data_IF_187625722827
#
_entry.id   IF_187625722827
#
_cell.length_a   1.000
_cell.length_b   1.000
_cell.length_c   1.000
_cell.angle_alpha   90.00
_cell.angle_beta   90.00
_cell.angle_gamma   90.00
#
_symmetry.space_group_name_H-M   'P 1'
#
loop_
_entity.id
_entity.type
_entity.pdbx_description
1 polymer ?
#
# COMPACT_ATOMS: atom_id res chain seq x y z
N UNK A 1 65.44 -16.14 -26.01
CA UNK A 1 65.71 -15.61 -26.85
C UNK A 1 64.43 -15.86 -28.11
N UNK A 2 63.06 -14.82 -28.12
CA UNK A 2 62.36 -14.37 -28.61
C UNK A 2 61.33 -12.91 -28.65
N UNK A 3 61.59 -12.18 -29.90
CA UNK A 3 60.77 -10.85 -29.18
C UNK A 3 59.52 -10.33 -29.45
N UNK A 4 59.14 -9.74 -28.85
CA UNK A 4 57.98 -8.49 -28.50
C UNK A 4 58.16 -8.05 -30.17
N UNK A 5 56.92 -7.76 -30.76
CA UNK A 5 56.09 -6.79 -31.24
C UNK A 5 54.98 -6.20 -30.79
N UNK A 6 54.72 -4.84 -30.35
CA UNK A 6 53.88 -4.20 -29.90
C UNK A 6 53.43 -3.57 -31.19
N UNK A 7 51.92 -3.67 -31.58
CA UNK A 7 51.25 -2.77 -32.60
C UNK A 7 50.24 -2.12 -31.42
N UNK A 8 50.82 -0.59 -32.11
CA UNK A 8 49.70 0.32 -31.58
C UNK A 8 48.55 0.68 -32.44
N UNK A 9 47.46 0.41 -32.09
CA UNK A 9 46.43 1.00 -33.23
C UNK A 9 46.16 2.44 -32.28
N UNK A 10 46.05 3.26 -33.08
CA UNK A 10 45.55 4.83 -32.76
C UNK A 10 44.16 4.58 -33.21
N UNK A 11 43.02 4.99 -32.72
CA UNK A 11 41.67 5.19 -32.46
C UNK A 11 41.27 6.87 -33.05
N UNK A 12 40.93 6.91 -34.09
CA UNK A 12 40.27 8.12 -34.10
C UNK A 12 39.03 8.83 -33.61
N UNK A 13 38.99 9.65 -33.15
CA UNK A 13 38.36 10.85 -32.29
C UNK A 13 37.21 11.63 -33.26
N UNK A 14 36.07 10.79 -33.45
CA UNK A 14 34.85 11.41 -34.33
C UNK A 14 34.43 12.85 -33.36
N UNK A 15 34.66 14.31 -33.59
CA UNK A 15 33.85 14.73 -32.97
C UNK A 15 32.39 15.71 -33.48
N UNK A 16 31.17 14.59 -33.20
CA UNK A 16 30.14 15.32 -33.58
C UNK A 16 29.87 16.88 -33.02
N UNK A 17 29.29 17.55 -33.71
CA UNK A 17 29.59 19.24 -33.86
C UNK A 17 27.54 19.24 -33.23
N UNK A 18 26.91 19.36 -32.74
CA UNK A 18 25.96 19.80 -32.52
C UNK A 18 25.76 21.33 -32.82
N UNK A 19 24.11 21.59 -33.56
CA UNK A 19 24.55 23.11 -34.51
C UNK A 19 23.21 22.94 -33.68
N UNK A 20 22.74 24.34 -32.65
CA UNK A 20 21.31 25.11 -32.41
C UNK A 20 21.32 26.00 -33.14
N UNK A 21 19.88 25.79 -33.45
CA UNK A 21 19.66 26.40 -34.30
C UNK A 21 18.32 27.45 -32.90
N UNK A 22 18.29 28.69 -33.01
CA UNK A 22 17.85 29.54 -32.02
C UNK A 22 15.89 29.74 -32.63
N UNK A 23 15.01 29.40 -32.10
CA UNK A 23 13.74 29.48 -31.92
C UNK A 23 13.48 31.19 -31.29
N UNK A 24 13.13 32.08 -32.77
CA UNK A 24 12.71 33.30 -32.55
C UNK A 24 11.44 33.16 -32.04
N UNK A 25 10.88 34.20 -30.77
CA UNK A 25 9.63 33.81 -30.97
C UNK A 25 9.12 35.31 -31.45
N UNK A 26 7.93 35.32 -31.83
CA UNK A 26 7.02 36.14 -32.44
C UNK A 26 5.89 36.49 -31.33
N UNK A 27 6.15 37.41 -30.21
CA UNK A 27 4.89 38.00 -29.58
C UNK A 27 3.86 38.63 -29.95
N UNK A 28 2.58 38.00 -30.16
CA UNK A 28 1.68 39.37 -29.79
C UNK A 28 0.75 39.78 -28.99
N UNK A 29 0.83 40.93 -28.05
CA UNK A 29 0.01 41.21 -27.07
C UNK A 29 -1.22 41.71 -27.49
N UNK A 30 -1.95 40.94 -26.77
CA UNK A 30 -3.31 41.56 -26.75
C UNK A 30 -3.64 42.26 -24.86
N UNK A 31 -4.20 43.58 -25.29
CA UNK A 31 -5.00 44.52 -23.98
C UNK A 31 -6.14 43.65 -23.61
N UNK A 32 -6.50 44.15 -22.31
CA UNK A 32 -7.30 44.00 -21.37
C UNK A 32 -8.56 45.07 -21.34
N UNK A 33 -9.25 44.81 -22.47
CA UNK A 33 -10.74 45.18 -22.40
C UNK A 33 -11.60 45.60 -20.90
N UNK A 34 -11.65 46.88 -20.48
CA UNK A 34 -12.22 47.25 -19.10
C UNK A 34 -13.86 46.86 -19.46
N UNK A 35 -14.43 45.90 -18.39
CA UNK A 35 -15.95 46.36 -18.71
C UNK A 35 -16.66 46.45 -17.03
N UNK A 36 -17.36 47.74 -17.21
CA UNK A 36 -17.90 48.49 -16.15
C UNK A 36 -18.68 47.62 -14.44
N UNK A 37 -18.88 48.42 -14.08
CA UNK A 37 -19.74 48.17 -12.74
C UNK A 37 -21.26 48.70 -12.94
N UNK A 38 -21.69 47.84 -12.42
CA UNK A 38 -23.11 47.87 -11.77
C UNK A 38 -23.79 46.33 -11.25
N UNK A 39 -24.64 45.90 -10.61
CA UNK A 39 -25.56 46.18 -9.74
C UNK A 39 -25.72 45.69 -8.34
N UNK A 40 -25.53 46.11 -7.28
CA UNK A 40 -25.56 45.63 -5.71
C UNK A 40 -27.00 45.33 -5.27
N UNK A 41 -27.24 44.40 -5.28
CA UNK A 41 -28.64 43.85 -4.63
C UNK A 41 -28.52 43.16 -3.31
N UNK A 42 -29.27 43.63 -2.32
CA UNK A 42 -28.75 43.21 -0.70
C UNK A 42 -28.88 41.65 0.01
N UNK A 43 -28.05 41.79 1.16
CA UNK A 43 -28.15 40.69 1.95
C UNK A 43 -29.63 39.99 2.35
N UNK A 44 -30.18 38.99 2.11
CA UNK A 44 -30.62 38.17 3.12
C UNK A 44 -30.65 37.15 3.92
N UNK A 45 -31.01 37.59 5.58
CA UNK A 45 -30.77 37.66 7.04
C UNK A 45 -31.21 35.90 6.85
N UNK A 46 -30.24 34.43 7.53
CA UNK A 46 -30.36 33.95 8.32
C UNK A 46 -31.31 32.81 8.39
N UNK A 47 -30.78 31.63 7.87
CA UNK A 47 -31.95 30.42 8.00
C UNK A 47 -30.62 29.18 7.84
N UNK A 48 -30.17 28.58 9.06
CA UNK A 48 -29.87 27.36 9.68
C UNK A 48 -30.41 26.21 9.08
N UNK A 49 -30.54 25.96 7.80
CA UNK A 49 -30.87 24.66 7.09
C UNK A 49 -29.89 23.55 7.88
N UNK A 50 -30.23 22.47 8.68
CA UNK A 50 -29.35 21.83 9.17
C UNK A 50 -30.07 20.69 7.72
N UNK A 51 -28.87 20.60 7.37
CA UNK A 51 -28.53 19.32 5.97
C UNK A 51 -29.04 17.99 6.93
N UNK A 52 -30.06 17.34 6.55
CA UNK A 52 -30.22 16.17 6.83
C UNK A 52 -29.78 15.35 5.56
N UNK A 53 -29.00 14.65 5.88
CA UNK A 53 -27.92 13.40 5.11
C UNK A 53 -28.94 13.14 4.48
N UNK A 54 -29.29 12.91 3.05
CA UNK A 54 -29.81 11.30 2.29
C UNK A 54 -29.89 10.44 2.87
N UNK A 55 -30.61 9.54 3.06
CA UNK A 55 -30.84 8.13 3.51
C UNK A 55 -29.64 7.34 2.39
N UNK A 56 -28.93 6.71 2.88
CA UNK A 56 -28.44 5.85 2.40
C UNK A 56 -28.94 4.46 1.44
N UNK A 57 -29.13 5.12 -0.20
CA UNK A 57 -29.72 3.77 -0.66
C UNK A 57 -28.52 2.91 -0.65
N UNK A 58 -28.68 1.76 -0.24
CA UNK A 58 -27.46 0.57 -0.80
C UNK A 58 -26.04 0.35 -1.79
N UNK A 59 -25.20 1.08 -1.13
CA UNK A 59 -24.02 0.90 -1.97
C UNK A 59 -23.76 -0.57 -2.06
N UNK A 60 -23.14 -0.95 -3.48
CA UNK A 60 -22.52 -2.50 -3.20
C UNK A 60 -21.44 -2.58 -2.82
N UNK A 61 -20.71 -1.98 -2.68
CA UNK A 61 -19.31 -1.88 -1.91
C UNK A 61 -19.67 -2.02 -0.43
N UNK A 62 -18.84 -2.51 0.62
CA UNK A 62 -18.77 -3.14 1.74
C UNK A 62 -17.89 -1.88 2.55
N UNK A 63 -18.40 -0.64 2.82
CA UNK A 63 -18.52 0.43 3.76
C UNK A 63 -18.24 0.76 4.70
N UNK A 64 -17.43 0.02 5.67
CA UNK A 64 -17.64 0.08 6.97
C UNK A 64 -16.42 1.20 7.72
N UNK A 65 -17.30 2.04 8.29
CA UNK A 65 -16.96 3.48 9.04
C UNK A 65 -16.74 3.34 10.70
N UNK A 66 -15.46 3.37 10.85
CA UNK A 66 -15.40 3.21 12.71
C UNK A 66 -14.62 4.63 13.20
N UNK A 67 -15.19 4.88 14.44
CA UNK A 67 -14.72 6.57 14.87
C UNK A 67 -13.89 5.35 16.36
N UNK A 68 -12.87 6.83 16.73
CA UNK A 68 -12.00 6.74 17.37
C UNK A 68 -10.77 5.49 17.56
N UNK A 69 -10.72 5.35 16.45
CA UNK A 69 -9.97 4.04 16.08
C UNK A 69 -8.06 5.11 16.30
N UNK A 70 -7.61 4.49 16.47
CA UNK A 70 -5.61 4.74 16.50
C UNK A 70 -5.24 3.57 16.04
N UNK A 71 -5.26 2.75 16.06
CA UNK A 71 -4.82 1.60 15.00
C UNK A 71 -5.49 0.26 14.03
N UNK A 72 -5.24 0.60 12.76
CA UNK A 72 -5.99 -0.88 12.19
C UNK A 72 -4.68 -1.64 11.74
N UNK A 73 -5.33 -2.69 10.78
CA UNK A 73 -4.73 -3.47 10.22
C UNK A 73 -5.86 -4.52 8.61
N UNK A 74 -4.93 -4.65 8.02
CA UNK A 74 -5.54 -5.77 7.36
C UNK A 74 -4.48 -7.06 6.60
N UNK A 75 -5.32 -7.97 6.47
CA UNK A 75 -4.35 -9.11 6.14
C UNK A 75 -4.63 -9.91 4.78
N UNK A 76 -5.33 -8.94 3.57
CA UNK A 76 -5.49 -9.24 2.17
C UNK A 76 -6.92 -9.20 2.20
N UNK A 77 -7.64 -8.76 0.92
CA UNK A 77 -8.83 -8.72 0.39
C UNK A 77 -8.82 -9.74 -0.87
N UNK A 78 -9.79 -10.38 -0.98
CA UNK A 78 -10.04 -11.16 -2.07
C UNK A 78 -11.48 -12.02 -2.19
N UNK A 79 -11.10 -13.33 -2.91
CA UNK A 79 -12.62 -14.24 -2.82
C UNK A 79 -12.95 -15.11 -1.56
N UNK A 80 -12.93 -14.28 -0.44
CA UNK A 80 -12.81 -15.41 0.75
C UNK A 80 -14.47 -15.97 1.06
N UNK A 81 -14.45 -17.46 0.60
CA UNK A 81 -15.81 -17.94 0.46
C UNK A 81 -15.57 -18.88 2.09
N UNK A 82 -16.60 -18.54 2.82
CA UNK A 82 -16.89 -18.91 4.21
C UNK A 82 -16.94 -20.95 3.83
N UNK A 83 -17.68 -21.30 3.11
CA UNK A 83 -17.52 -22.49 2.64
C UNK A 83 -16.03 -23.59 2.61
N UNK A 84 -15.27 -22.66 2.18
CA UNK A 84 -13.88 -22.98 2.02
C UNK A 84 -12.80 -22.84 2.74
N UNK A 85 -13.36 -22.30 4.33
CA UNK A 85 -12.76 -21.92 5.49
C UNK A 85 -13.25 -22.71 6.38
N UNK A 86 -12.52 -23.37 7.01
CA UNK A 86 -12.86 -24.35 8.30
C UNK A 86 -12.65 -23.93 10.02
N UNK A 87 -13.42 -24.28 10.58
CA UNK A 87 -13.47 -23.52 11.58
C UNK A 87 -12.36 -23.07 12.34
N UNK A 88 -11.23 -23.93 12.63
CA UNK A 88 -9.96 -24.19 13.10
C UNK A 88 -8.95 -23.31 12.46
N UNK A 89 -9.20 -23.25 10.66
CA UNK A 89 -8.62 -22.20 10.10
C UNK A 89 -9.00 -20.81 10.26
N UNK A 90 -10.02 -20.70 10.44
CA UNK A 90 -10.69 -18.87 11.18
C UNK A 90 -10.31 -19.05 12.54
N UNK A 91 -10.06 -19.89 13.18
CA UNK A 91 -9.82 -19.50 14.59
C UNK A 91 -8.57 -18.92 14.04
N UNK A 92 -7.52 -19.86 13.52
CA UNK A 92 -6.18 -19.04 13.40
C UNK A 92 -5.86 -17.99 12.71
N UNK A 93 -6.39 -17.57 11.58
CA UNK A 93 -6.49 -15.74 11.17
C UNK A 93 -6.87 -15.16 12.21
N UNK A 94 -8.14 -15.13 13.03
CA UNK A 94 -8.62 -14.42 13.81
C UNK A 94 -7.60 -14.11 15.14
N UNK A 95 -7.20 -15.40 15.75
CA UNK A 95 -6.03 -15.21 16.69
C UNK A 95 -5.01 -14.41 16.21
N UNK A 96 -4.26 -14.90 14.95
CA UNK A 96 -3.15 -13.82 14.49
C UNK A 96 -3.52 -12.41 13.96
N UNK A 97 -4.76 -12.00 13.38
CA UNK A 97 -5.32 -10.77 13.44
C UNK A 97 -4.95 -9.94 14.94
N UNK A 98 -5.51 -10.87 16.16
CA UNK A 98 -6.04 -10.14 17.03
C UNK A 98 -4.95 -9.93 18.02
N UNK A 99 -3.23 -10.83 17.50
CA UNK A 99 -2.01 -10.65 18.19
C UNK A 99 -1.85 -8.91 17.05
N UNK A 100 -1.58 -9.29 15.70
CA UNK A 100 -0.94 -7.71 15.01
C UNK A 100 -1.59 -6.83 15.50
N UNK A 101 -3.09 -6.70 15.63
CA UNK A 101 -3.57 -5.26 16.15
C UNK A 101 -3.22 -4.84 17.62
N UNK A 102 -3.00 -6.16 18.35
CA UNK A 102 -2.60 -5.84 19.98
C UNK A 102 -1.25 -5.49 19.65
N UNK A 103 -0.37 -5.90 19.20
CA UNK A 103 0.64 -5.51 19.28
C UNK A 103 0.88 -4.22 18.32
N UNK A 104 0.12 -3.78 17.84
CA UNK A 104 0.32 -2.16 16.90
C UNK A 104 -0.10 -1.06 17.96
N UNK A 105 -1.34 -1.78 18.92
CA UNK A 105 -1.85 -1.17 19.95
C UNK A 105 -1.35 -0.83 20.91
N UNK A 106 -0.11 -1.80 21.14
CA UNK A 106 0.58 -2.23 22.76
C UNK A 106 1.62 -0.89 22.50
N UNK A 107 2.09 -0.85 21.02
CA UNK A 107 3.44 -0.10 20.98
C UNK A 107 3.01 1.56 21.02
N UNK A 108 1.77 1.53 19.95
CA UNK A 108 1.22 3.07 20.78
C UNK A 108 0.84 3.54 22.01
N UNK A 109 0.69 2.80 22.93
CA UNK A 109 0.27 3.02 24.37
C UNK A 109 1.16 2.85 24.95
N UNK A 110 2.29 2.48 24.92
CA UNK A 110 3.83 2.48 25.63
C UNK A 110 4.58 4.19 25.13
N UNK A 111 4.05 4.74 24.30
CA UNK A 111 4.27 5.85 23.80
C UNK A 111 5.52 5.84 22.33
N UNK A 112 5.27 4.46 21.62
CA UNK A 112 6.22 4.52 20.60
C UNK A 112 5.65 5.16 18.81
N UNK A 113 6.49 5.67 18.29
CA UNK A 113 5.82 6.40 17.20
C UNK A 113 5.05 5.45 16.32
N UNK A 114 3.85 6.31 15.57
CA UNK A 114 3.00 5.65 14.76
C UNK A 114 3.57 4.65 13.86
N UNK A 115 5.11 4.36 12.80
CA UNK A 115 5.69 3.78 12.38
C UNK A 115 6.05 2.25 12.74
N UNK A 116 6.38 2.81 14.04
CA UNK A 116 7.03 1.30 15.33
C UNK A 116 5.99 0.51 15.58
N UNK A 117 4.61 0.91 15.42
CA UNK A 117 3.71 0.36 15.72
C UNK A 117 3.01 -0.13 14.39
N UNK A 118 3.37 0.51 13.31
CA UNK A 118 2.49 -0.41 11.88
C UNK A 118 4.12 -1.27 11.79
N UNK A 119 5.29 -1.18 11.99
CA UNK A 119 6.55 -2.40 11.43
C UNK A 119 5.93 -3.52 12.81
N UNK A 120 5.77 -3.22 13.83
CA UNK A 120 5.88 -4.20 14.82
C UNK A 120 4.49 -5.03 14.52
N UNK A 121 3.39 -4.26 13.94
CA UNK A 121 2.15 -5.37 13.88
C UNK A 121 1.97 -5.94 12.42
N UNK A 122 2.88 -5.32 11.43
CA UNK A 122 3.09 -6.04 10.13
C UNK A 122 4.27 -7.32 9.95
N UNK A 123 5.27 -7.32 11.24
CA UNK A 123 5.91 -7.78 11.83
C UNK A 123 5.46 -9.42 12.00
N UNK A 124 3.95 -9.52 12.54
CA UNK A 124 3.42 -10.25 13.40
C UNK A 124 2.62 -11.43 12.63
N UNK A 125 2.29 -10.51 11.16
CA UNK A 125 2.12 -10.58 9.50
C UNK A 125 2.39 -11.62 9.02
N UNK A 126 3.70 -10.86 8.89
CA UNK A 126 5.03 -11.26 7.90
C UNK A 126 5.69 -12.75 8.30
N UNK A 127 5.81 -12.68 10.05
CA UNK A 127 5.89 -13.93 10.22
C UNK A 127 5.21 -15.29 10.29
N UNK A 128 4.05 -14.89 10.23
CA UNK A 128 2.71 -15.90 10.22
C UNK A 128 2.85 -17.08 8.57
N UNK A 129 3.01 -17.87 8.38
CA UNK A 129 2.15 -18.94 7.48
C UNK A 129 1.32 -18.38 6.28
N UNK A 130 0.18 -18.02 7.25
CA UNK A 130 -1.57 -17.39 7.04
C UNK A 130 -1.72 -16.45 6.07
N UNK A 131 -0.59 -15.58 5.91
CA UNK A 131 -0.81 -13.97 4.93
C UNK A 131 0.19 -14.38 4.00
N UNK A 132 -0.23 -13.58 2.56
CA UNK A 132 0.85 -13.51 1.83
C UNK A 132 1.55 -12.14 1.92
N UNK A 133 2.65 -12.36 2.88
CA UNK A 133 3.46 -11.13 3.10
C UNK A 133 4.66 -12.15 3.89
N UNK A 134 5.89 -12.32 3.95
CA UNK A 134 7.31 -12.81 4.23
C UNK A 134 6.97 -14.24 4.51
N UNK A 135 6.82 -14.74 5.69
CA UNK A 135 6.86 -16.53 6.01
C UNK A 135 5.82 -17.10 4.59
N UNK A 136 5.06 -16.58 4.61
CA UNK A 136 3.44 -16.96 3.88
C UNK A 136 3.44 -16.10 2.25
N UNK A 137 4.46 -15.57 1.98
CA UNK A 137 4.46 -15.20 0.54
C UNK A 137 4.42 -16.22 -0.75
N UNK A 138 3.59 -15.72 -1.68
CA UNK A 138 3.42 -16.59 -3.01
C UNK A 138 4.40 -16.62 -3.74
N UNK A 139 4.54 -17.83 -4.67
CA UNK A 139 5.68 -17.57 -5.31
C UNK A 139 5.75 -16.99 -7.03
N UNK A 140 6.90 -16.69 -7.48
CA UNK A 140 6.70 -16.22 -8.78
C UNK A 140 6.74 -17.59 -9.44
N UNK A 141 6.70 -17.25 -10.87
CA UNK A 141 6.62 -18.40 -12.23
C UNK A 141 7.96 -19.36 -11.73
N UNK A 142 9.17 -18.73 -11.27
CA UNK A 142 10.21 -19.78 -11.44
C UNK A 142 10.28 -20.24 -10.30
N UNK A 143 9.27 -20.74 -9.09
CA UNK A 143 9.23 -20.95 -7.84
C UNK A 143 10.06 -20.36 -6.70
N UNK A 144 10.47 -19.20 -6.94
CA UNK A 144 10.97 -18.46 -5.84
C UNK A 144 10.37 -17.18 -5.07
N UNK A 145 10.83 -16.91 -4.11
CA UNK A 145 9.61 -15.91 -3.12
C UNK A 145 10.22 -14.29 -3.43
N UNK A 146 9.84 -13.28 -3.90
CA UNK A 146 10.16 -11.83 -4.16
C UNK A 146 8.79 -11.42 -3.08
N UNK A 147 9.82 -10.37 -2.69
CA UNK A 147 8.74 -9.80 -1.57
C UNK A 147 8.88 -7.94 -1.51
N UNK A 148 7.73 -7.26 -1.51
CA UNK A 148 8.20 -5.80 -1.79
C UNK A 148 7.22 -5.51 -0.37
N UNK A 149 8.05 -4.29 -0.01
CA UNK A 149 6.91 -3.74 1.13
C UNK A 149 6.93 -2.14 1.30
N UNK A 150 6.67 -1.28 1.97
CA UNK A 150 7.07 0.29 2.07
C UNK A 150 6.41 0.78 3.76
N UNK A 151 6.63 1.44 4.14
CA UNK A 151 7.00 2.30 4.89
C UNK A 151 6.66 3.78 4.53
N UNK A 152 5.68 4.74 5.42
CA UNK A 152 5.54 6.05 5.24
C UNK A 152 5.10 6.57 6.59
N UNK A 153 5.85 7.57 7.21
CA UNK A 153 5.71 8.57 8.03
C UNK A 153 4.68 9.93 7.45
N UNK A 154 3.97 10.28 7.97
CA UNK A 154 2.55 11.50 7.86
C UNK A 154 3.53 12.32 8.32
N UNK A 155 4.30 12.20 9.65
CA UNK A 155 4.54 14.14 9.94
C UNK A 155 5.35 14.79 8.77
N UNK A 156 6.83 13.80 8.39
CA UNK A 156 7.83 14.23 7.62
C UNK A 156 7.46 13.92 6.51
N UNK A 157 6.78 13.01 6.32
CA UNK A 157 6.51 12.09 4.65
C UNK A 157 7.97 11.20 4.25
N UNK A 158 8.70 10.83 5.06
CA UNK A 158 9.75 10.29 4.79
C UNK A 158 9.05 8.86 4.40
N UNK A 159 9.81 8.46 3.86
CA UNK A 159 9.34 6.67 3.38
C UNK A 159 10.58 6.03 2.73
N UNK A 160 10.63 5.04 3.04
CA UNK A 160 11.01 3.42 2.61
C UNK A 160 10.40 2.44 1.89
N UNK A 161 11.11 2.02 0.99
CA UNK A 161 10.36 1.14 0.48
C UNK A 161 11.47 -0.10 -0.19
N UNK A 162 10.95 -1.16 -0.66
CA UNK A 162 11.53 -2.36 -0.97
C UNK A 162 10.93 -2.96 -1.88
N UNK A 163 11.48 -3.34 -3.15
CA UNK A 163 11.24 -4.54 -3.83
C UNK A 163 12.02 -5.59 -4.50
N UNK A 164 11.15 -6.81 -4.66
CA UNK A 164 12.07 -7.61 -5.16
C UNK A 164 13.09 -8.06 -4.25
N UNK A 165 13.31 -8.09 -3.14
CA UNK A 165 13.86 -8.74 -2.13
C UNK A 165 13.44 -10.64 -2.01
N UNK A 166 14.77 -11.52 -1.61
CA UNK A 166 14.46 -12.72 -1.47
C UNK A 166 14.93 -13.02 -0.40
N UNK A 167 15.79 -12.44 0.18
CA UNK A 167 16.53 -13.24 1.48
C UNK A 167 16.00 -12.56 2.77
N UNK A 168 15.08 -11.43 2.29
CA UNK A 168 14.80 -10.77 4.26
C UNK A 168 13.82 -11.07 4.95
N UNK A 169 13.98 -11.66 5.63
CA UNK A 169 12.89 -12.06 7.09
C UNK A 169 11.46 -10.91 6.63
N UNK A 170 11.88 -9.78 7.34
CA UNK A 170 10.89 -9.01 7.68
C UNK A 170 11.08 -7.99 6.60
N UNK A 171 10.29 -7.78 5.49
CA UNK A 171 10.31 -6.62 4.62
C UNK A 171 10.27 -5.36 4.83
N UNK A 172 9.27 -5.37 5.60
CA UNK A 172 8.72 -3.85 6.13
C UNK A 172 9.76 -3.23 7.12
N UNK A 173 10.51 -4.41 8.10
CA UNK A 173 11.85 -3.50 8.99
C UNK A 173 13.00 -3.43 7.93
N UNK A 174 13.08 -4.26 7.07
CA UNK A 174 14.06 -3.71 6.38
C UNK A 174 13.59 -1.66 5.11
N UNK A 175 12.03 -1.62 4.77
CA UNK A 175 11.78 -0.43 4.44
C UNK A 175 11.89 0.56 5.30
N UNK A 176 11.41 0.40 7.19
CA UNK A 176 11.46 1.34 7.87
C UNK A 176 13.21 1.70 8.12
N UNK A 177 14.35 0.87 7.70
CA UNK A 177 15.65 1.05 8.23
C UNK A 177 16.27 1.63 6.87
N UNK A 178 15.57 1.72 5.42
CA UNK A 178 16.03 2.56 4.69
C UNK A 178 15.45 3.97 4.77
N UNK A 179 14.27 3.72 5.26
CA UNK A 179 13.51 5.33 5.48
C UNK A 179 14.29 5.94 6.61
N UNK A 180 14.74 5.74 7.65
CA UNK A 180 16.05 6.37 8.65
C UNK A 180 17.23 6.72 8.54
N UNK A 181 17.83 5.65 8.05
CA UNK A 181 19.08 5.27 7.51
C UNK A 181 19.41 5.44 6.62
N UNK A 182 18.85 5.74 5.19
CA UNK A 182 19.60 6.13 4.18
C UNK A 182 18.71 7.36 3.62
N UNK A 183 19.40 7.77 2.34
CA UNK A 183 18.31 9.30 1.62
C UNK A 183 17.30 8.72 0.35
N UNK A 184 17.63 7.56 -0.09
CA UNK A 184 17.01 6.99 -0.84
C UNK A 184 15.55 6.36 -0.16
N UNK A 185 14.87 6.31 -1.05
CA UNK A 185 13.08 5.98 -0.72
C UNK A 185 12.88 4.88 -1.19
N UNK A 186 13.20 4.60 -1.99
CA UNK A 186 13.23 2.79 -2.79
C UNK A 186 14.21 2.23 -3.33
N UNK A 187 14.46 0.68 -3.22
CA UNK A 187 15.69 -0.05 -3.36
C UNK A 187 15.29 -1.17 -3.91
N UNK A 188 15.53 -2.03 -4.82
CA UNK A 188 15.31 -3.38 -5.34
C UNK A 188 16.05 -4.43 -4.96
N UNK A 189 16.04 -5.26 -5.19
CA UNK A 189 16.58 -6.85 -4.88
C UNK A 189 17.98 -6.60 -4.33
N UNK A 190 18.68 -7.16 -5.17
CA UNK A 190 19.85 -7.66 -4.83
C UNK A 190 21.03 -6.02 -3.75
N UNK A 191 20.43 -5.13 -4.30
CA UNK A 191 20.95 -4.04 -3.67
C UNK A 191 20.22 -3.71 -2.39
N UNK A 192 18.88 -3.92 -2.56
CA UNK A 192 18.24 -3.90 -0.75
C UNK A 192 19.15 -4.62 -0.20
N UNK A 193 19.18 -6.05 -0.67
CA UNK A 193 19.80 -6.96 0.44
C UNK A 193 20.82 -6.72 1.06
N UNK A 194 21.71 -6.28 -0.20
CA UNK A 194 23.21 -5.43 0.26
C UNK A 194 22.92 -4.67 1.35
N UNK A 195 21.97 -3.07 1.25
CA UNK A 195 22.06 -2.32 1.49
C UNK A 195 21.66 -2.91 3.94
N UNK A 196 20.50 -4.05 3.65
CA UNK A 196 20.35 -4.79 4.86
C UNK A 196 21.59 -5.56 5.46
N UNK A 197 22.34 -5.87 4.16
CA UNK A 197 23.30 -6.62 5.51
C UNK A 197 24.41 -5.99 6.00
N UNK A 198 24.71 -4.37 5.15
CA UNK A 198 25.61 -3.31 5.58
C UNK A 198 24.99 -2.72 7.14
N UNK A 199 23.59 -2.68 7.19
CA UNK A 199 22.75 -2.22 8.43
C UNK A 199 22.66 -3.86 9.79
N UNK A 200 23.52 -4.75 9.51
CA UNK A 200 23.64 -5.89 10.11
C UNK A 200 22.41 -6.71 10.32
N UNK A 201 21.34 -6.41 9.18
CA UNK A 201 19.94 -7.40 9.62
C UNK A 201 20.04 -8.77 8.69
N UNK A 202 19.79 -9.84 9.64
CA UNK A 202 19.94 -11.10 9.27
C UNK A 202 19.00 -11.20 7.93
N UNK A 203 19.80 -12.27 6.87
CA UNK A 203 19.16 -12.77 6.12
C UNK A 203 18.67 -14.42 5.85
N UNK A 204 17.82 -14.91 5.53
CA UNK A 204 17.40 -16.05 5.63
C UNK A 204 17.49 -16.44 4.02
N UNK A 205 17.61 -17.96 3.98
CA UNK A 205 17.24 -18.41 2.52
C UNK A 205 15.81 -18.98 1.99
N UNK A 206 15.38 -18.90 1.06
CA UNK A 206 14.24 -19.30 0.62
C UNK A 206 13.28 -20.08 0.91
N UNK A 207 14.06 -21.41 1.47
CA UNK A 207 13.55 -21.87 2.31
C UNK A 207 12.46 -22.07 3.33
N UNK A 208 12.88 -20.56 3.89
CA UNK A 208 11.91 -19.72 5.23
C UNK A 208 10.99 -19.38 4.84
N UNK A 209 10.70 -19.15 3.57
CA UNK A 209 9.50 -18.77 2.82
C UNK A 209 8.07 -20.12 2.60
N UNK A 210 8.61 -20.93 2.48
CA UNK A 210 8.76 -22.20 1.70
C UNK A 210 7.14 -22.46 2.66
N UNK A 211 5.77 -22.58 1.90
CA UNK A 211 4.91 -23.24 2.96
C UNK A 211 4.18 -24.08 1.79
N UNK A 212 3.46 -25.51 2.02
CA UNK A 212 2.84 -26.51 1.20
C UNK A 212 1.16 -25.31 0.42
N UNK A 213 0.65 -24.73 1.20
CA UNK A 213 -0.13 -24.17 0.89
C UNK A 213 0.26 -23.42 -0.67
N UNK A 214 0.89 -22.75 -0.75
CA UNK A 214 1.71 -21.70 -1.15
C UNK A 214 2.23 -22.10 -2.46
N UNK A 215 2.46 -23.51 -2.13
CA UNK A 215 3.55 -24.71 -3.01
C UNK A 215 2.25 -24.91 -3.86
N UNK A 216 1.19 -25.48 -3.32
CA UNK A 216 0.17 -26.26 -4.64
C UNK A 216 -0.96 -25.17 -4.90
N UNK A 217 -1.07 -23.85 -4.24
CA UNK A 217 -1.19 -22.49 -5.21
C UNK A 217 -0.67 -22.43 -6.69
N UNK A 218 0.31 -22.38 -6.46
CA UNK A 218 1.51 -22.13 -7.78
C UNK A 218 1.37 -23.21 -8.41
N UNK A 219 0.81 -25.09 -7.93
CA UNK A 219 0.92 -25.78 -9.12
C UNK A 219 -0.26 -25.64 -9.64
N UNK A 220 -1.19 -25.20 -9.39
CA UNK A 220 -3.09 -25.02 -9.50
C UNK A 220 -2.58 -24.21 -10.80
N UNK A 221 -1.99 -22.77 -10.20
CA UNK A 221 -1.93 -21.75 -11.46
C UNK A 221 -1.23 -22.13 -12.66
N UNK A 222 -0.34 -23.10 -12.30
CA UNK A 222 0.88 -23.81 -13.69
C UNK A 222 -0.26 -24.46 -14.51
N UNK A 223 -0.68 -25.49 -13.58
CA UNK A 223 -1.44 -26.39 -14.18
C UNK A 223 -3.32 -25.87 -15.39
N UNK A 224 -3.21 -24.65 -14.90
CA UNK A 224 -4.59 -23.83 -15.72
C UNK A 224 -4.48 -24.12 -17.28
N UNK A 225 -5.46 -23.32 -17.80
CA UNK A 225 -5.30 -23.00 -19.32
C UNK A 225 -4.89 -21.40 -19.42
N UNK A 226 -4.22 -20.95 -18.54
CA UNK A 226 -3.55 -19.19 -18.80
C UNK A 226 -2.89 -19.01 -18.00
N UNK A 227 -1.30 -18.77 -18.17
CA UNK A 227 0.23 -18.46 -17.33
C UNK A 227 -0.45 -17.44 -16.65
N UNK A 228 -1.93 -16.25 -16.84
CA UNK A 228 -2.14 -15.57 -16.36
C UNK A 228 -3.46 -15.51 -15.31
N UNK A 229 -4.06 -16.84 -15.24
CA UNK A 229 -4.43 -17.25 -13.74
C UNK A 229 -3.96 -16.56 -12.32
N UNK A 230 -4.17 -15.55 -11.99
CA UNK A 230 -3.52 -14.78 -10.64
C UNK A 230 -4.54 -15.72 -10.02
N UNK A 231 -3.99 -16.65 -9.20
CA UNK A 231 -4.90 -17.08 -8.01
C UNK A 231 -4.73 -16.11 -6.90
N UNK A 232 -5.02 -16.70 -5.81
CA UNK A 232 -5.02 -15.69 -4.65
C UNK A 232 -4.13 -14.51 -4.14
N UNK A 233 -5.16 -13.09 -4.34
CA UNK A 233 -4.16 -12.21 -3.94
C UNK A 233 -4.40 -12.24 -2.45
N UNK A 234 -3.67 -11.07 -1.88
CA UNK A 234 -3.86 -11.04 -0.21
C UNK A 234 -2.08 -10.24 -0.08
N UNK A 235 -2.18 -9.27 0.57
CA UNK A 235 -1.27 -8.14 0.85
C UNK A 235 -1.60 -7.75 2.45
N UNK A 236 -0.12 -7.81 3.30
CA UNK A 236 -0.71 -7.32 4.64
C UNK A 236 -0.59 -5.64 4.64
N UNK A 237 -0.93 -5.61 5.61
CA UNK A 237 -0.92 -3.48 5.76
C UNK A 237 -1.35 -3.27 7.27
N UNK A 238 -0.72 -1.93 7.76
CA UNK A 238 -1.41 -1.33 9.00
C UNK A 238 -1.42 0.45 8.80
N UNK A 239 -2.03 0.82 9.27
CA UNK A 239 -2.01 2.46 9.27
C UNK A 239 -2.45 2.50 11.24
N UNK A 240 -2.01 3.81 11.51
CA UNK A 240 -1.51 4.07 13.25
C UNK A 240 -1.59 5.19 13.06
N UNK A 241 -2.31 5.97 14.22
CA UNK A 241 -1.77 7.36 14.68
C UNK A 241 -1.38 7.38 16.30
N UNK A 242 0.10 7.90 16.07
CA UNK A 242 0.02 8.02 17.67
C UNK A 242 0.03 8.95 18.81
N UNK A 243 0.14 8.81 20.06
CA UNK A 243 0.27 10.00 20.50
C UNK A 243 0.30 11.65 20.30
N UNK A 244 1.19 11.99 19.77
CA UNK A 244 1.47 13.45 18.84
C UNK A 244 0.19 13.83 18.14
N UNK A 245 -0.68 12.38 17.53
CA UNK A 245 -1.38 12.83 16.29
C UNK A 245 -0.81 12.29 14.80
N UNK A 246 0.21 11.76 15.04
CA UNK A 246 1.47 11.30 14.22
C UNK A 246 0.69 10.18 13.17
N UNK A 247 0.45 10.10 11.87
CA UNK A 247 0.09 9.32 11.73
C UNK A 247 1.11 8.15 10.44
N UNK A 248 0.76 7.26 10.70
CA UNK A 248 1.54 6.30 9.53
C UNK A 248 1.09 5.21 9.10
N UNK A 249 1.46 5.13 7.44
CA UNK A 249 1.16 3.62 7.27
C UNK A 249 1.96 2.59 6.44
N UNK A 250 1.83 1.36 7.02
CA UNK A 250 2.70 0.40 5.56
C UNK A 250 1.87 -0.82 5.39
N UNK A 251 2.92 -1.27 4.28
CA UNK A 251 1.93 -2.33 3.54
C UNK A 251 3.10 -3.31 2.96
N UNK A 252 3.20 -4.62 2.73
CA UNK A 252 4.36 -5.59 2.94
C UNK A 252 2.97 -6.46 1.96
N UNK A 253 4.00 -7.64 1.26
CA UNK A 253 2.96 -8.34 0.06
C UNK A 253 4.45 -9.43 -0.34
N UNK A 254 4.24 -10.45 -1.10
CA UNK A 254 4.49 -11.17 -2.11
C UNK A 254 4.15 -11.60 -3.80
N UNK A 255 3.22 -10.22 -3.36
CA UNK A 255 2.12 -9.90 -4.95
C UNK A 255 1.55 -11.39 -5.16
N UNK A 256 1.55 -11.33 -6.35
CA UNK A 256 0.43 -12.33 -6.59
C UNK A 256 1.10 -13.85 -6.97
N UNK A 257 0.27 -14.77 -7.37
CA UNK A 257 0.86 -16.57 -7.21
C UNK A 257 0.96 -16.33 -8.91
N UNK A 258 2.13 -17.32 -8.93
CA UNK A 258 2.88 -17.26 -10.14
C UNK A 258 2.86 -15.81 -10.79
N UNK A 259 2.89 -14.94 -10.26
CA UNK A 259 3.78 -13.63 -10.81
C UNK A 259 4.82 -13.97 -11.35
N UNK A 260 5.21 -13.33 -12.99
CA UNK A 260 6.19 -13.53 -13.37
C UNK A 260 7.92 -12.80 -12.17
N UNK A 261 8.96 -13.19 -12.63
CA UNK A 261 10.13 -12.79 -11.93
C UNK A 261 10.01 -10.63 -12.09
N UNK A 262 10.37 -10.33 -10.98
CA UNK A 262 10.58 -9.18 -10.96
C UNK A 262 9.41 -8.29 -11.80
N UNK A 263 8.06 -8.98 -11.73
CA UNK A 263 6.50 -8.46 -11.40
C UNK A 263 6.84 -7.36 -10.00
N UNK A 264 6.04 -6.11 -9.76
CA UNK A 264 5.68 -5.45 -8.74
C UNK A 264 4.46 -4.90 -8.70
N UNK A 265 3.79 -4.98 -7.79
CA UNK A 265 2.44 -4.79 -7.35
C UNK A 265 2.45 -3.02 -7.07
N UNK A 266 1.48 -2.78 -6.44
CA UNK A 266 0.93 -1.07 -5.83
C UNK A 266 1.60 -1.01 -4.15
N UNK A 267 1.72 -2.07 -3.66
CA UNK A 267 2.26 -2.02 -2.21
C UNK A 267 3.69 -1.25 -1.59
N UNK A 268 4.79 -1.47 -2.60
CA UNK A 268 6.12 -0.84 -2.56
C UNK A 268 5.66 0.77 -2.85
N UNK A 269 4.84 0.97 -3.87
CA UNK A 269 4.94 2.27 -4.13
C UNK A 269 3.90 3.08 -3.56
N UNK A 270 4.63 4.41 -3.13
CA UNK A 270 3.92 5.21 -2.55
C UNK A 270 2.98 5.98 -2.99
N UNK A 271 1.71 6.02 -2.70
CA UNK A 271 0.47 7.10 -3.33
C UNK A 271 -0.10 5.62 -4.21
N UNK A 272 0.07 4.63 -3.94
CA UNK A 272 -0.50 3.48 -4.67
C UNK A 272 -1.16 2.87 -3.76
N UNK A 273 -0.53 2.06 -3.03
CA UNK A 273 -0.61 0.63 -2.23
C UNK A 273 -0.77 1.51 -0.30
N UNK A 274 0.84 2.49 -0.03
CA UNK A 274 1.16 3.07 0.72
C UNK A 274 0.79 4.66 1.02
N UNK A 275 0.34 5.28 1.83
CA UNK A 275 0.50 6.61 1.86
C UNK A 275 -0.14 6.56 3.44
N UNK A 276 0.62 8.14 3.56
CA UNK A 276 0.75 8.49 5.38
C UNK A 276 0.80 10.48 4.98
N UNK A 277 -0.18 10.92 5.30
CA UNK A 277 0.24 12.72 5.99
C UNK A 277 -0.86 12.83 6.61
N UNK A 278 -0.04 14.12 7.83
CA UNK A 278 -0.68 14.38 8.91
C UNK A 278 -1.25 15.34 8.84
N UNK A 279 -2.52 15.73 9.21
CA UNK A 279 -3.32 16.32 8.97
C UNK A 279 -4.89 15.68 8.34
N UNK A 280 -4.67 14.82 7.49
CA UNK A 280 -5.09 14.01 6.30
C UNK A 280 -5.15 12.87 6.74
N UNK A 281 -4.50 11.59 6.32
CA UNK A 281 -5.01 10.48 5.88
C UNK A 281 -3.80 9.43 5.86
N UNK A 282 -3.61 8.11 7.05
CA UNK A 282 -2.80 7.08 6.46
C UNK A 282 -3.63 5.96 6.25
N UNK A 283 -3.53 5.31 4.56
CA UNK A 283 -3.96 4.50 4.58
C UNK A 283 -3.02 3.31 3.50
N UNK A 284 -3.18 2.05 3.67
CA UNK A 284 -2.38 0.68 3.28
C UNK A 284 -3.93 0.32 2.39
N UNK A 285 -3.10 -0.78 1.15
CA UNK A 285 -4.35 -1.18 0.19
C UNK A 285 -4.06 -2.69 -0.25
N UNK A 286 -4.55 -3.39 -0.59
CA UNK A 286 -4.59 -4.94 -0.91
C UNK A 286 -5.89 -5.41 -2.50
N UNK A 287 -5.53 -6.11 -3.07
CA UNK A 287 -5.56 -5.98 -4.46
C UNK A 287 -4.99 -6.67 -5.74
N UNK A 288 -6.06 -6.48 -6.48
CA UNK A 288 -4.97 -6.22 -8.11
C UNK A 288 -3.92 -4.67 -8.38
N UNK A 289 -2.68 -5.06 -7.91
CA UNK A 289 -1.76 -4.09 -7.79
C UNK A 289 -2.06 -2.95 -8.98
N UNK A 290 -1.76 -3.64 -10.33
CA UNK A 290 -1.76 -2.66 -11.85
C UNK A 290 -3.02 -1.83 -11.41
N UNK A 291 -4.13 -2.42 -11.19
CA UNK A 291 -5.24 -1.35 -10.80
C UNK A 291 -5.28 0.11 -9.93
N UNK A 292 -4.35 -0.27 -8.52
CA UNK A 292 -3.99 0.33 -7.90
C UNK A 292 -3.10 1.61 -7.54
N UNK A 293 -2.22 1.10 -8.85
CA UNK A 293 -1.09 1.94 -9.43
C UNK A 293 -1.47 2.99 -10.44
N UNK A 294 -2.31 2.34 -11.60
CA UNK A 294 -2.96 3.63 -12.68
C UNK A 294 -3.40 4.37 -11.70
N UNK A 295 -4.67 4.34 -11.07
CA UNK A 295 -5.56 5.08 -9.92
C UNK A 295 -4.54 6.06 -8.94
N UNK A 296 -3.92 5.58 -9.11
CA UNK A 296 -3.08 6.05 -7.45
C UNK A 296 -3.67 5.92 -5.90
N UNK A 297 -4.15 4.79 -5.58
CA UNK A 297 -5.40 4.93 -5.14
C UNK A 297 -5.54 5.12 -3.76
N UNK A 298 -4.41 5.19 -2.71
CA UNK A 298 -4.28 5.43 -1.54
C UNK A 298 -3.84 7.26 -1.62
N UNK A 299 -3.17 7.76 -2.62
CA UNK A 299 -2.80 9.61 -2.81
C UNK A 299 -4.22 9.86 -3.64
N UNK A 300 -5.04 9.21 -4.48
CA UNK A 300 -6.20 9.78 -4.45
C UNK A 300 -7.00 9.95 -3.37
N UNK A 301 -7.36 8.51 -2.45
CA UNK A 301 -8.19 9.34 -0.98
C UNK A 301 -7.61 9.84 -0.37
N UNK A 302 -6.54 10.93 -0.09
CA UNK A 302 -5.98 11.59 -0.05
C UNK A 302 -6.31 12.94 0.03
N UNK A 303 -5.92 12.82 -1.62
CA UNK A 303 -6.17 14.17 -2.38
C UNK A 303 -7.62 14.92 -1.96
N UNK A 304 -8.70 13.68 -2.38
CA UNK A 304 -10.18 13.71 -1.99
C UNK A 304 -10.51 14.24 -0.52
N UNK A 305 -9.70 13.99 0.34
CA UNK A 305 -10.30 14.43 1.44
C UNK A 305 -9.50 15.32 1.70
N UNK A 306 -7.96 16.10 1.44
CA UNK A 306 -7.29 17.39 1.26
C UNK A 306 -8.31 18.01 0.61
N UNK A 307 -8.43 18.10 -0.53
CA UNK A 307 -8.87 19.06 -1.73
C UNK A 307 -10.48 19.24 -1.57
N UNK A 308 -10.52 17.82 -1.75
CA UNK A 308 -12.73 18.10 -1.76
C UNK A 308 -13.49 18.38 -0.23
N UNK A 309 -12.64 17.71 1.24
CA UNK A 309 -13.18 17.89 1.60
C UNK A 309 -14.05 16.65 2.35
N UNK A 310 -13.67 15.65 1.79
CA UNK A 310 -14.72 14.28 2.00
C UNK A 310 -14.34 13.73 3.12
N UNK A 311 -15.22 12.91 3.67
CA UNK A 311 -15.29 11.92 4.59
C UNK A 311 -14.21 10.99 4.17
N UNK A 312 -13.58 10.26 5.03
CA UNK A 312 -12.41 9.39 4.48
C UNK A 312 -13.15 8.30 3.87
N UNK A 313 -14.35 7.77 4.37
CA UNK A 313 -15.40 6.50 3.62
C UNK A 313 -15.50 6.92 2.30
N UNK A 314 -15.86 8.35 1.90
CA UNK A 314 -16.56 8.45 0.58
C UNK A 314 -15.02 8.41 -0.11
N UNK A 315 -13.58 9.22 0.48
CA UNK A 315 -12.71 9.56 -0.21
C UNK A 315 -12.34 7.55 -0.57
N UNK A 316 -12.59 6.95 0.12
CA UNK A 316 -12.51 5.17 0.03
C UNK A 316 -12.97 4.87 -0.80
N UNK A 317 -14.55 4.87 -0.76
CA UNK A 317 -15.95 4.56 -1.86
C UNK A 317 -15.30 4.51 -3.31
N UNK A 318 -15.19 6.11 -3.51
CA UNK A 318 -15.15 6.49 -4.41
C UNK A 318 -13.64 5.95 -5.88
N UNK A 319 -12.69 5.79 -4.49
CA UNK A 319 -11.07 4.99 -5.46
C UNK A 319 -11.68 4.03 -5.71
N UNK A 320 -12.27 2.91 -4.78
CA UNK A 320 -12.26 1.62 -5.12
C UNK A 320 -13.31 1.38 -6.34
N UNK A 321 -14.59 2.13 -6.48
CA UNK A 321 -15.42 2.11 -7.63
C UNK A 321 -14.55 2.41 -8.71
N UNK A 322 -13.96 3.27 -8.81
CA UNK A 322 -12.57 3.29 -10.06
C UNK A 322 -11.85 2.15 -10.35
N UNK A 323 -11.67 1.40 -9.52
CA UNK A 323 -11.41 0.24 -9.71
C UNK A 323 -11.38 -0.81 -10.27
N UNK A 324 -12.85 -0.84 -9.73
CA UNK A 324 -13.99 -1.15 -10.39
C UNK A 324 -14.35 -1.19 -11.99
N UNK A 325 -14.12 0.22 -11.99
CA UNK A 325 -14.70 0.48 -13.83
C UNK A 325 -13.64 -0.03 -14.45
N UNK A 326 -12.26 -0.08 -13.86
CA UNK A 326 -11.05 -0.31 -14.74
C UNK A 326 -10.77 -2.00 -15.05
N UNK A 327 -10.99 -2.60 -13.92
CA UNK A 327 -11.10 -4.32 -13.94
C UNK A 327 -12.64 -4.85 -13.65
N UNK A 328 -13.08 -4.60 -13.42
CA UNK A 328 -14.49 -5.48 -13.32
C UNK A 328 -14.94 -5.42 -11.62
N UNK A 329 -15.70 -6.23 -11.13
CA UNK A 329 -15.77 -7.02 -9.46
C UNK A 329 -14.17 -7.38 -8.89
N UNK A 330 -14.10 -7.66 -7.71
CA UNK A 330 -13.40 -7.80 -7.01
C UNK A 330 -11.76 -7.55 -7.51
N UNK A 331 -12.01 -6.52 -7.37
CA UNK A 331 -10.39 -5.65 -7.29
C UNK A 331 -9.73 -5.44 -6.53
N UNK A 332 -10.19 -5.40 -5.18
CA UNK A 332 -9.42 -5.28 -3.78
C UNK A 332 -10.24 -4.46 -3.06
N UNK A 333 -9.18 -4.04 -1.72
CA UNK A 333 -9.67 -2.50 -0.85
C UNK A 333 -8.88 -2.28 -0.24
N UNK A 334 -8.72 -1.33 0.78
CA UNK A 334 -8.18 -0.38 1.00
C UNK A 334 -8.25 0.25 2.88
N UNK A 335 -7.43 -0.04 3.40
CA UNK A 335 -8.06 1.05 5.14
C UNK A 335 -7.32 1.84 5.24
N UNK A 336 -8.23 2.93 5.29
CA UNK A 336 -8.04 4.20 5.50
C UNK A 336 -8.29 4.70 7.25
N UNK A 337 -7.28 5.64 7.29
CA UNK A 337 -7.97 6.15 9.08
C UNK A 337 -7.30 7.52 8.51
N UNK A 338 -8.22 8.69 9.26
CA UNK A 338 -8.06 9.73 8.93
C UNK A 338 -6.84 10.60 10.30
N UNK A 339 -6.85 11.98 10.73
CA UNK A 339 -6.67 11.97 11.65
C UNK A 339 -7.25 12.51 13.02
N UNK A 340 -8.61 12.30 12.31
CA UNK A 340 -10.15 13.03 13.39
C UNK A 340 -10.70 11.54 14.32
N UNK A 341 -9.26 10.50 13.79
CA UNK A 341 -9.78 8.43 13.89
C UNK A 341 -10.49 8.29 13.55
N UNK A 342 -11.16 8.43 12.33
CA UNK A 342 -12.20 7.76 11.58
C UNK A 342 -11.80 6.57 10.58
N UNK A 343 -11.87 5.77 10.90
CA UNK A 343 -11.54 4.46 9.76
C UNK A 343 -12.86 4.33 8.75
N UNK A 344 -12.06 3.89 7.82
CA UNK A 344 -12.87 3.35 6.57
C UNK A 344 -11.67 2.13 6.31
N UNK A 345 -12.92 0.69 6.39
CA UNK A 345 -12.65 -0.24 5.66
C UNK A 345 -13.46 -0.64 4.03
N UNK A 346 -13.08 -0.22 3.12
CA UNK A 346 -13.46 -0.70 1.79
C UNK A 346 -13.05 -1.20 0.79
N UNK A 347 -14.03 -2.15 0.64
CA UNK A 347 -13.50 -3.21 -0.17
C UNK A 347 -14.54 -3.91 -1.35
N UNK A 348 -14.20 -4.37 -2.25
CA UNK A 348 -15.71 -4.83 -3.43
C UNK A 348 -15.37 -6.31 -3.35
N UNK A 349 -14.34 -6.93 -2.59
CA UNK A 349 -14.48 -8.84 -2.40
C UNK A 349 -15.57 -9.15 -1.40
N UNK A 350 -15.53 -10.32 -1.84
CA UNK A 350 -16.28 -11.01 -0.95
C UNK A 350 -15.99 -11.35 0.72
N UNK A 351 -14.66 -10.85 0.61
CA UNK A 351 -14.17 -10.56 2.10
C UNK A 351 -12.75 -10.27 2.30
N UNK A 352 -12.52 -9.71 3.24
CA UNK A 352 -10.95 -8.78 3.69
C UNK A 352 -10.37 -9.22 4.96
N UNK A 353 -9.41 -9.52 4.96
CA UNK A 353 -9.17 -10.16 6.74
C UNK A 353 -8.84 -8.62 7.60
N UNK A 354 -8.98 -8.57 8.34
CA UNK A 354 -9.23 -6.77 9.04
C UNK A 354 -9.09 -6.74 9.89
N UNK A 355 -8.58 -5.57 10.76
CA UNK A 355 -8.67 -5.89 12.36
C UNK A 355 -8.38 -3.85 12.91
N UNK A 356 -8.73 -3.76 14.18
CA UNK A 356 -9.02 -2.35 14.68
C UNK A 356 -8.80 -2.27 15.82
N UNK A 357 -7.57 -1.68 16.73
CA UNK A 357 -8.18 -0.64 18.07
C UNK A 357 -8.38 0.64 17.93
N UNK A 358 -9.47 0.51 19.05
CA UNK A 358 -9.70 2.05 19.83
C UNK A 358 -8.97 2.38 20.62
N UNK A 359 -9.32 3.94 20.98
CA UNK A 359 -8.54 4.91 21.90
C UNK A 359 -9.21 4.48 23.15
N UNK A 360 -10.07 3.68 23.45
CA UNK A 360 -10.35 2.68 24.44
C UNK A 360 -9.92 1.15 25.11
N UNK A 361 -9.14 0.31 23.73
CA UNK A 361 -8.63 -0.20 23.77
C UNK A 361 -9.48 -1.31 23.58
N UNK A 362 -10.78 -1.54 23.21
CA UNK A 362 -11.09 -2.27 21.95
C UNK A 362 -10.43 -2.91 20.97
N UNK A 363 -10.77 -4.52 20.85
CA UNK A 363 -9.89 -4.68 19.29
C UNK A 363 -11.01 -5.74 18.70
N UNK A 364 -10.90 -5.16 18.00
CA UNK A 364 -12.28 -6.04 16.63
C UNK A 364 -11.58 -6.68 15.58
N UNK A 365 -11.79 -7.90 15.23
CA UNK A 365 -11.41 -8.40 13.50
C UNK A 365 -12.46 -9.17 13.06
N UNK A 366 -12.40 -8.69 11.96
CA UNK A 366 -13.21 -9.73 10.65
C UNK A 366 -12.94 -10.42 9.41
N UNK A 367 -13.62 -11.14 9.20
CA UNK A 367 -12.31 -11.97 7.82
C UNK A 367 -13.96 -11.57 6.62
N UNK A 368 -15.04 -12.20 6.77
CA UNK A 368 -15.95 -11.91 5.71
C UNK A 368 -17.01 -10.71 5.53
N UNK A 369 -17.51 -10.09 4.38
CA UNK A 369 -18.24 -9.07 4.19
C UNK A 369 -19.18 -9.15 5.03
N UNK A 370 -20.29 -9.67 4.96
CA UNK A 370 -21.17 -9.86 6.50
C UNK A 370 -21.50 -9.36 7.70
N UNK A 371 -20.03 -9.12 7.60
CA UNK A 371 -19.57 -9.34 9.70
C UNK A 371 -19.45 -7.72 10.13
#
# INVERSE_FOLDING_TARGET
MFRRTSTLARGALLAAAVVITPITALGAAAAPQEGTAADRAPAAAGGSRTVQDPKESGDPNTSERVRDVVFAIHGGAGTLKREDMTPELEREYRAKLTEAVRTGQRALADGESGVAAVEAAINVLEDSPLFNAGKGAVFTTDAENELDAAVMDGATLDTGAVTGVTHIKNPISLAREMMENSRHVLMSGEGAERFAQHRGMDLVTQDYFFTERRWESLMAAKGGESDFDFGETGTVGAVGIDGNGDLAAGTSTGGLTNKPVGRIGDSPIVGAGTYAKNGNIAASATGTGELFIREAVTHTISAQVEYLGRSVSKAAGAAIDRTEVLGGDDTGGVIALDSRKNLAFTFNTSGMYRGYATADGEIVVKIFADE
#
